data_IF_241246869546
#
_entry.id   IF_241246869546
#
_cell.length_a   1.000
_cell.length_b   1.000
_cell.length_c   1.000
_cell.angle_alpha   90.00
_cell.angle_beta   90.00
_cell.angle_gamma   90.00
#
_symmetry.space_group_name_H-M   'P 1'
#
loop_
_entity.id
_entity.type
_entity.pdbx_description
1 polymer ?
#
# COMPACT_ATOMS: atom_id res chain seq x y z
N UNK A 1 -14.49 -59.54 -32.84
CA UNK A 1 -14.04 -60.34 -31.84
C UNK A 1 -12.65 -59.37 -32.37
N UNK A 2 -11.77 -58.76 -31.61
CA UNK A 2 -10.67 -58.59 -31.07
C UNK A 2 -9.49 -58.15 -32.12
N UNK A 3 -8.52 -57.37 -32.37
CA UNK A 3 -7.11 -56.46 -32.09
C UNK A 3 -6.30 -57.30 -32.79
N UNK A 4 -5.43 -56.31 -33.30
CA UNK A 4 -4.08 -56.10 -33.80
C UNK A 4 -3.73 -56.64 -35.10
N UNK A 5 -3.24 -54.92 -35.59
CA UNK A 5 -2.35 -54.72 -36.50
C UNK A 5 -1.35 -53.54 -35.87
N UNK A 6 0.17 -54.32 -35.44
CA UNK A 6 1.80 -53.76 -36.13
C UNK A 6 1.85 -53.91 -37.45
N UNK A 7 2.44 -53.50 -38.42
CA UNK A 7 3.66 -52.38 -38.62
C UNK A 7 3.56 -51.04 -40.03
N UNK A 8 4.02 -50.17 -39.89
CA UNK A 8 5.23 -49.77 -39.83
C UNK A 8 5.56 -48.28 -40.07
N UNK A 9 7.03 -48.48 -40.05
CA UNK A 9 7.55 -47.08 -39.72
C UNK A 9 8.81 -46.65 -41.42
N UNK A 10 7.88 -45.18 -41.34
CA UNK A 10 8.50 -45.08 -42.80
C UNK A 10 10.17 -44.27 -42.28
N UNK A 11 11.15 -44.76 -42.86
CA UNK A 11 12.66 -44.12 -42.91
C UNK A 11 12.72 -42.91 -43.14
N UNK A 12 12.00 -41.52 -42.48
CA UNK A 12 12.59 -40.75 -43.80
C UNK A 12 12.88 -39.84 -42.81
N UNK A 13 12.72 -39.92 -41.19
CA UNK A 13 12.66 -38.81 -40.22
C UNK A 13 14.25 -39.12 -39.64
N UNK A 14 14.68 -40.11 -39.81
CA UNK A 14 16.30 -40.39 -39.33
C UNK A 14 17.74 -39.67 -40.25
N UNK A 15 16.88 -38.19 -40.14
CA UNK A 15 18.65 -37.93 -41.19
C UNK A 15 18.59 -36.08 -40.44
N UNK A 16 17.76 -35.47 -39.30
CA UNK A 16 17.58 -35.01 -38.67
C UNK A 16 18.59 -35.27 -37.06
N UNK A 17 18.34 -36.19 -36.76
CA UNK A 17 18.84 -36.51 -35.67
C UNK A 17 20.74 -37.04 -35.82
N UNK A 18 21.65 -36.29 -36.25
CA UNK A 18 22.81 -36.54 -35.84
C UNK A 18 23.85 -35.37 -36.93
N UNK A 19 23.68 -34.20 -36.07
CA UNK A 19 25.35 -33.22 -36.88
C UNK A 19 24.93 -31.79 -35.52
N UNK A 20 24.98 -31.82 -34.08
CA UNK A 20 25.05 -31.27 -33.24
C UNK A 20 24.82 -31.57 -31.85
N UNK A 21 26.03 -32.74 -32.19
CA UNK A 21 26.99 -32.97 -30.53
C UNK A 21 28.20 -32.73 -31.33
N UNK A 22 28.98 -32.02 -30.97
CA UNK A 22 30.77 -31.59 -31.52
C UNK A 22 31.28 -30.26 -31.26
N UNK A 23 31.16 -29.45 -30.05
CA UNK A 23 32.32 -29.01 -29.60
C UNK A 23 32.39 -28.55 -28.28
N UNK A 24 33.61 -29.11 -27.52
CA UNK A 24 33.30 -29.12 -26.17
C UNK A 24 34.23 -28.16 -25.46
N UNK A 25 33.96 -27.79 -24.47
CA UNK A 25 35.14 -27.51 -23.25
C UNK A 25 36.04 -26.07 -23.47
N UNK A 26 36.17 -25.05 -23.44
CA UNK A 26 36.95 -24.04 -23.24
C UNK A 26 36.55 -22.85 -22.71
N UNK A 27 35.91 -22.57 -21.24
CA UNK A 27 35.46 -21.14 -21.05
C UNK A 27 35.16 -21.55 -19.03
N UNK A 28 36.06 -22.35 -18.74
CA UNK A 28 36.40 -22.06 -17.19
C UNK A 28 37.98 -21.84 -17.20
N UNK A 29 37.80 -20.72 -16.45
CA UNK A 29 38.98 -19.86 -15.90
C UNK A 29 38.58 -18.40 -16.64
N UNK A 30 38.46 -17.14 -16.08
CA UNK A 30 39.13 -16.69 -15.18
C UNK A 30 37.74 -15.28 -15.16
N UNK A 31 37.34 -15.26 -14.32
CA UNK A 31 36.22 -14.48 -13.38
C UNK A 31 36.49 -15.09 -12.01
N UNK A 32 37.47 -15.05 -10.81
CA UNK A 32 38.04 -15.32 -9.59
C UNK A 32 38.47 -14.01 -9.31
N UNK A 33 37.10 -13.25 -8.68
CA UNK A 33 37.97 -12.02 -7.65
C UNK A 33 37.18 -11.01 -8.60
N UNK A 34 36.10 -10.14 -8.04
CA UNK A 34 36.33 -9.25 -6.69
C UNK A 34 34.71 -9.73 -6.71
N UNK A 35 35.11 -10.51 -5.38
CA UNK A 35 34.24 -9.99 -4.23
C UNK A 35 34.29 -8.91 -3.33
N UNK A 36 33.04 -8.74 -2.60
CA UNK A 36 32.98 -7.69 -2.03
C UNK A 36 33.09 -6.58 -2.76
N UNK A 37 31.78 -5.82 -3.09
CA UNK A 37 30.93 -4.35 -2.66
C UNK A 37 29.59 -4.35 -2.78
N UNK A 38 28.75 -4.36 -2.08
CA UNK A 38 27.73 -3.92 -1.57
C UNK A 38 26.32 -4.54 -2.30
N UNK A 39 26.48 -5.77 -1.02
CA UNK A 39 25.04 -5.77 -0.88
C UNK A 39 24.56 -5.13 0.62
N UNK A 40 24.11 -3.84 0.02
CA UNK A 40 23.43 -2.90 0.88
C UNK A 40 22.45 -3.33 1.41
N UNK A 41 22.45 -4.40 2.63
CA UNK A 41 20.92 -4.26 3.24
C UNK A 41 20.54 -3.09 3.79
N UNK A 42 19.36 -3.24 3.06
CA UNK A 42 18.68 -1.44 2.61
C UNK A 42 17.54 -1.77 4.56
N UNK A 43 18.29 -1.40 5.64
CA UNK A 43 18.06 -1.07 6.94
C UNK A 43 17.79 0.24 6.90
N UNK A 44 16.41 0.47 6.07
CA UNK A 44 15.76 2.10 6.75
C UNK A 44 15.07 1.38 8.10
N UNK A 45 15.86 1.77 8.89
CA UNK A 45 15.13 2.23 10.46
C UNK A 45 14.16 3.09 9.91
N UNK A 46 12.89 2.68 9.73
CA UNK A 46 11.62 4.16 9.85
C UNK A 46 11.52 3.84 11.69
N UNK A 47 12.63 4.99 12.18
CA UNK A 47 12.42 5.83 13.06
C UNK A 47 11.32 6.83 12.74
N UNK A 48 9.98 5.97 12.91
CA UNK A 48 8.98 6.91 12.93
C UNK A 48 8.38 7.15 14.29
N UNK A 49 8.09 8.36 14.34
CA UNK A 49 7.59 9.46 15.75
C UNK A 49 6.66 8.12 15.73
N UNK A 50 6.04 7.17 16.61
CA UNK A 50 4.90 6.28 16.80
C UNK A 50 4.10 6.71 17.16
N UNK A 51 2.64 7.53 16.71
CA UNK A 51 1.86 8.00 17.21
C UNK A 51 0.75 6.26 16.67
N UNK A 52 0.82 5.94 18.28
CA UNK A 52 0.19 4.37 18.32
C UNK A 52 -1.20 4.50 18.32
N UNK A 53 -1.89 3.99 17.53
CA UNK A 53 -3.30 4.42 17.62
C UNK A 53 -4.25 2.83 18.92
N UNK A 54 -4.46 2.71 19.64
CA UNK A 54 -4.79 1.52 20.46
C UNK A 54 -6.75 1.56 20.04
N UNK A 55 -6.57 0.02 19.68
CA UNK A 55 -7.92 -0.40 19.60
C UNK A 55 -8.24 -0.62 20.61
N UNK A 56 -10.06 -0.40 20.70
CA UNK A 56 -11.04 -1.01 21.41
C UNK A 56 -12.08 -1.69 20.47
N UNK A 57 -11.96 -3.21 20.63
CA UNK A 57 -13.12 -3.93 20.07
C UNK A 57 -13.79 -3.85 20.85
N UNK A 58 -15.42 -3.59 21.28
CA UNK A 58 -16.39 -3.19 21.18
C UNK A 58 -16.73 -1.66 21.23
N UNK A 59 -18.31 -1.86 19.85
CA UNK A 59 -18.87 -0.43 19.76
C UNK A 59 -18.44 0.70 19.54
N UNK A 60 -18.78 1.40 18.60
CA UNK A 60 -18.85 3.01 18.25
C UNK A 60 -18.10 4.27 19.35
N UNK A 61 -16.78 3.96 19.32
CA UNK A 61 -16.35 4.68 20.77
C UNK A 61 -14.73 4.82 19.96
N UNK A 62 -14.65 6.12 19.59
CA UNK A 62 -13.15 6.74 19.59
C UNK A 62 -12.73 7.27 20.61
N UNK A 63 -11.60 6.64 21.02
CA UNK A 63 -10.61 7.46 21.98
C UNK A 63 -9.16 7.59 21.46
N UNK A 64 -9.07 8.89 21.18
CA UNK A 64 -7.67 9.33 21.21
C UNK A 64 -7.16 9.60 22.32
N UNK A 65 -6.22 8.64 22.42
CA UNK A 65 -4.63 8.98 23.26
C UNK A 65 -3.58 9.57 23.31
N UNK A 66 -4.01 10.98 22.75
CA UNK A 66 -2.76 11.87 22.57
C UNK A 66 -1.60 12.09 23.74
N UNK A 67 -0.96 11.20 23.60
CA UNK A 67 0.39 11.00 24.54
C UNK A 67 1.76 11.96 24.02
N UNK A 68 1.73 13.60 24.67
CA UNK A 68 2.71 14.60 24.46
C UNK A 68 3.71 13.29 25.32
N UNK A 69 4.77 12.86 24.81
CA UNK A 69 5.76 12.02 25.42
C UNK A 69 6.58 13.84 25.77
N UNK A 70 6.82 14.52 26.22
CA UNK A 70 7.59 15.26 26.55
C UNK A 70 9.04 14.92 26.70
N UNK A 71 9.57 14.46 26.37
CA UNK A 71 11.13 14.15 26.97
C UNK A 71 12.01 15.31 26.91
N UNK A 72 12.56 15.93 28.17
CA UNK A 72 13.22 17.04 27.89
C UNK A 72 14.80 16.51 27.04
N UNK A 73 14.24 16.73 26.08
CA UNK A 73 15.98 16.63 24.95
C UNK A 73 16.70 18.15 25.20
N UNK A 74 17.88 18.12 26.00
CA UNK A 74 18.60 19.50 25.96
C UNK A 74 18.97 19.72 24.70
N UNK A 75 19.18 21.41 24.27
CA UNK A 75 19.59 22.17 23.72
C UNK A 75 19.65 21.23 22.03
N UNK A 76 18.94 21.12 21.06
CA UNK A 76 19.83 21.74 19.85
C UNK A 76 17.92 22.71 19.33
N UNK A 77 18.98 23.78 18.71
CA UNK A 77 17.75 24.82 18.20
C UNK A 77 17.26 23.88 16.88
N UNK A 78 16.00 23.37 17.66
CA UNK A 78 14.99 23.10 16.21
C UNK A 78 14.34 23.99 15.93
N UNK A 79 14.11 24.83 14.79
CA UNK A 79 13.24 25.90 13.85
C UNK A 79 11.97 25.10 14.13
N UNK A 80 10.95 25.06 15.32
CA UNK A 80 9.66 24.55 15.03
C UNK A 80 9.11 25.33 13.57
N UNK A 81 9.53 24.40 12.73
CA UNK A 81 8.55 25.04 11.85
C UNK A 81 7.06 24.34 11.98
N UNK A 82 6.23 25.28 12.22
CA UNK A 82 4.63 24.71 12.28
C UNK A 82 4.48 24.51 11.03
N UNK A 83 4.24 23.11 10.20
CA UNK A 83 3.41 22.80 9.32
C UNK A 83 2.08 22.83 9.09
N UNK A 84 1.91 24.22 8.63
CA UNK A 84 0.34 24.55 7.90
C UNK A 84 -0.31 24.05 7.31
N UNK A 85 -0.68 22.49 7.23
CA UNK A 85 -1.70 22.00 6.32
C UNK A 85 -2.45 22.96 5.67
N UNK A 86 -2.03 22.62 4.07
CA UNK A 86 -3.20 23.06 3.24
C UNK A 86 -4.42 22.50 3.14
N UNK A 87 -5.51 22.87 2.93
CA UNK A 87 -6.68 22.54 2.34
C UNK A 87 -6.68 22.15 0.44
N UNK A 88 -6.24 20.64 -0.43
CA UNK A 88 -5.62 21.23 -1.62
C UNK A 88 -7.12 21.52 -2.88
N UNK A 89 -7.01 21.81 -3.87
CA UNK A 89 -8.24 21.92 -4.93
C UNK A 89 -8.19 20.57 -5.14
N UNK A 90 -9.75 20.07 -5.44
CA UNK A 90 -9.81 18.86 -6.30
C UNK A 90 -8.57 18.05 -7.49
N UNK A 91 -7.88 19.33 -8.12
CA UNK A 91 -6.79 18.74 -9.15
C UNK A 91 -5.56 18.43 -8.13
N UNK A 92 -4.98 18.93 -7.41
CA UNK A 92 -4.20 18.67 -6.32
C UNK A 92 -4.43 17.09 -6.10
N UNK A 93 -5.78 17.19 -5.19
CA UNK A 93 -5.95 15.90 -4.74
C UNK A 93 -6.19 14.48 -5.59
N UNK A 94 -6.64 15.02 -7.04
CA UNK A 94 -6.13 13.81 -7.85
C UNK A 94 -4.98 13.41 -8.35
N UNK A 95 -3.78 14.59 -8.29
CA UNK A 95 -2.48 14.50 -9.13
C UNK A 95 -2.25 13.92 -7.24
N UNK A 96 -2.54 14.31 -6.41
CA UNK A 96 -1.68 13.75 -5.15
C UNK A 96 -1.78 11.92 -5.12
N UNK A 97 -3.09 11.32 -5.44
CA UNK A 97 -3.59 9.96 -5.20
C UNK A 97 -2.88 8.90 -6.42
N UNK A 98 -2.43 10.15 -7.46
CA UNK A 98 -1.93 9.18 -9.01
C UNK A 98 -0.86 8.58 -8.46
N UNK A 99 -0.03 9.59 -7.50
CA UNK A 99 1.63 9.63 -7.54
C UNK A 99 1.64 8.17 -6.02
N UNK A 100 0.72 8.70 -5.26
CA UNK A 100 0.92 7.76 -3.93
C UNK A 100 0.86 6.38 -4.37
N UNK A 101 1.46 5.72 -3.53
CA UNK A 101 2.16 4.25 -3.87
C UNK A 101 1.01 2.89 -3.02
N UNK A 102 0.41 3.49 -2.34
CA UNK A 102 -0.14 3.08 -1.03
C UNK A 102 -1.16 1.92 -1.36
N UNK A 103 -2.21 1.97 -2.39
CA UNK A 103 -3.13 1.84 -3.03
C UNK A 103 -2.41 -0.26 -4.11
N UNK A 104 -1.22 -0.23 -3.93
CA UNK A 104 0.04 -1.00 -4.77
C UNK A 104 0.35 -2.24 -3.06
N UNK A 105 -0.08 -1.83 -1.87
CA UNK A 105 0.34 -2.46 -0.88
C UNK A 105 -0.72 -3.89 -0.82
N UNK A 106 -0.51 -4.87 -0.67
CA UNK A 106 -1.25 -6.02 -0.18
C UNK A 106 -1.81 -5.55 1.02
N UNK A 107 -3.12 -5.72 1.05
CA UNK A 107 -3.99 -6.41 2.29
C UNK A 107 -3.30 -7.89 2.91
N UNK A 108 -3.26 -7.66 4.20
CA UNK A 108 -2.83 -8.48 5.05
C UNK A 108 -3.98 -9.02 6.61
N UNK A 109 -4.16 -9.86 6.68
CA UNK A 109 -5.76 -10.01 7.59
C UNK A 109 -4.54 -9.52 8.83
N UNK A 110 -5.20 -8.77 9.96
CA UNK A 110 -4.24 -8.57 11.21
C UNK A 110 -2.75 -7.84 11.43
N UNK A 111 -2.58 -7.63 10.35
CA UNK A 111 -1.06 -6.84 10.00
C UNK A 111 -1.13 -5.88 9.01
N UNK A 112 -1.75 -5.67 8.05
CA UNK A 112 -1.74 -4.33 7.19
C UNK A 112 -3.37 -4.40 6.65
N UNK A 113 -4.47 -3.90 7.15
CA UNK A 113 -5.69 -3.84 6.81
C UNK A 113 -6.33 -2.42 6.71
N UNK A 114 -7.43 -2.14 5.92
CA UNK A 114 -8.08 -0.70 5.44
C UNK A 114 -7.30 0.32 6.21
N UNK A 115 -7.23 0.24 7.41
CA UNK A 115 -7.02 1.41 8.77
C UNK A 115 -5.41 1.70 8.30
N UNK A 116 -4.47 0.74 8.13
CA UNK A 116 -2.88 0.80 7.61
C UNK A 116 -3.02 1.50 5.74
N UNK A 117 -3.71 1.37 4.99
CA UNK A 117 -3.39 1.69 3.94
C UNK A 117 -4.47 3.46 4.36
N UNK A 118 -5.23 3.74 4.30
CA UNK A 118 -5.92 5.49 5.27
C UNK A 118 -4.58 5.48 6.05
N UNK A 119 -4.03 5.25 7.01
CA UNK A 119 -2.96 5.67 7.66
C UNK A 119 -1.67 6.37 6.72
N UNK A 120 -1.51 5.62 5.76
CA UNK A 120 -0.24 6.01 4.89
C UNK A 120 -0.34 6.53 3.83
N UNK A 121 -1.64 6.65 3.37
CA UNK A 121 -2.36 7.84 2.38
C UNK A 121 -2.48 9.28 3.25
N UNK A 122 -3.01 9.20 4.50
CA UNK A 122 -2.93 10.26 5.33
C UNK A 122 -1.45 10.87 5.74
N UNK A 123 -0.70 10.38 6.33
CA UNK A 123 0.63 10.43 6.36
C UNK A 123 1.25 10.90 5.15
N UNK A 124 1.32 10.52 3.83
CA UNK A 124 2.11 10.93 2.61
C UNK A 124 1.29 12.12 1.98
N UNK A 125 -0.27 12.57 2.56
CA UNK A 125 -0.61 13.72 2.12
C UNK A 125 0.02 14.80 2.84
N UNK A 126 0.16 14.55 4.56
CA UNK A 126 0.62 15.49 5.18
C UNK A 126 2.53 15.91 4.78
N UNK A 127 2.82 15.09 4.44
CA UNK A 127 4.32 14.84 3.86
C UNK A 127 4.49 15.97 2.88
N UNK A 128 3.53 16.02 2.21
CA UNK A 128 3.34 16.93 0.90
C UNK A 128 2.82 18.04 1.18
N UNK A 129 2.26 18.68 2.54
CA UNK A 129 1.90 19.38 2.74
C UNK A 129 0.17 19.95 2.55
N UNK A 130 -0.68 18.56 2.65
CA UNK A 130 -2.13 18.59 2.08
C UNK A 130 -2.73 18.09 3.62
N UNK A 131 -3.79 18.50 3.53
CA UNK A 131 -4.74 18.31 4.94
C UNK A 131 -5.61 17.50 3.89
N UNK A 132 -5.35 16.21 4.97
CA UNK A 132 -6.40 15.09 4.53
C UNK A 132 -7.47 14.35 6.09
N UNK A 133 -8.13 14.05 5.90
CA UNK A 133 -8.89 13.71 6.91
C UNK A 133 -8.52 11.57 7.29
N UNK A 134 -8.87 10.94 8.15
CA UNK A 134 -8.93 9.77 8.60
C UNK A 134 -10.71 9.77 8.66
N UNK A 135 -10.98 8.43 7.63
CA UNK A 135 -12.69 8.63 7.99
C UNK A 135 -12.66 7.09 7.97
N UNK A 136 -13.99 6.64 9.24
CA UNK A 136 -14.19 5.69 9.53
C UNK A 136 -15.86 5.24 9.24
N UNK A 137 -15.90 4.39 7.69
CA UNK A 137 -17.22 3.94 7.91
C UNK A 137 -18.12 3.05 8.85
N UNK A 138 -18.84 3.56 9.89
CA UNK A 138 -19.01 2.73 10.34
C UNK A 138 -20.60 1.27 9.98
N UNK A 139 -20.78 0.10 10.24
CA UNK A 139 -21.49 -0.67 9.74
C UNK A 139 -22.46 -1.40 11.39
N UNK A 140 -23.34 -1.98 11.23
CA UNK A 140 -23.71 -2.60 12.31
C UNK A 140 -22.61 -3.99 12.79
N UNK A 141 -22.30 -4.22 12.01
CA UNK A 141 -20.77 -5.55 12.16
C UNK A 141 -19.61 -4.72 11.73
N UNK A 142 -18.87 -3.83 12.52
CA UNK A 142 -17.55 -3.57 12.06
C UNK A 142 -17.67 -1.96 10.91
N UNK A 143 -16.06 -2.02 10.93
CA UNK A 143 -15.88 -0.60 10.26
C UNK A 143 -15.00 -0.20 9.11
N UNK A 144 -14.86 0.16 8.08
CA UNK A 144 -13.69 0.57 7.10
C UNK A 144 -13.39 1.92 7.33
N UNK A 145 -11.99 2.00 6.62
CA UNK A 145 -11.16 3.18 7.13
C UNK A 145 -10.80 3.92 5.30
N UNK A 146 -11.41 4.48 5.33
CA UNK A 146 -11.14 5.81 3.88
C UNK A 146 -10.28 6.60 4.30
N UNK A 147 -10.18 7.57 3.12
CA UNK A 147 -9.92 9.11 3.69
C UNK A 147 -10.25 10.06 3.18
N UNK A 148 -10.25 11.37 3.33
CA UNK A 148 -10.90 12.54 2.64
C UNK A 148 -10.54 13.80 2.97
N UNK A 149 -10.99 14.38 1.42
CA UNK A 149 -10.20 16.06 1.35
C UNK A 149 -11.13 16.89 1.14
N UNK A 150 -11.19 17.94 2.17
CA UNK A 150 -12.04 18.88 2.19
C UNK A 150 -11.31 19.98 1.04
N UNK A 151 -12.15 19.99 -0.04
CA UNK A 151 -11.65 20.74 -1.35
C UNK A 151 -11.81 21.71 -1.77
N UNK A 152 -10.59 22.93 -1.98
CA UNK A 152 -11.05 24.51 -1.61
C UNK A 152 -12.43 24.57 -3.18
N UNK A 153 -12.64 23.83 -3.87
CA UNK A 153 -13.52 24.28 -4.99
C UNK A 153 -14.22 22.76 -5.49
N UNK A 154 -14.09 21.84 -4.51
CA UNK A 154 -15.49 21.23 -4.82
C UNK A 154 -15.77 20.38 -3.75
N UNK A 155 -15.65 20.91 -2.46
CA UNK A 155 -15.48 20.33 -1.26
C UNK A 155 -15.45 18.93 -0.61
N UNK A 156 -16.37 18.42 0.28
CA UNK A 156 -15.28 17.04 0.80
C UNK A 156 -15.56 15.70 -0.41
N UNK A 157 -14.42 15.09 -0.77
CA UNK A 157 -14.02 13.94 -1.64
C UNK A 157 -13.68 13.12 -0.68
N UNK A 158 -14.24 12.00 -1.03
CA UNK A 158 -13.59 10.62 -0.16
C UNK A 158 -12.84 9.66 -1.22
N UNK A 159 -11.76 9.30 -0.81
CA UNK A 159 -11.02 8.36 -1.12
C UNK A 159 -10.61 7.13 -0.84
N UNK A 160 -11.10 5.61 -1.35
CA UNK A 160 -10.38 3.85 -1.23
C UNK A 160 -9.64 3.96 -1.22
N UNK A 161 -8.53 4.15 0.20
CA UNK A 161 -6.89 3.88 -0.20
C UNK A 161 -6.46 2.61 -0.66
N UNK A 162 -7.07 1.75 -1.01
CA UNK A 162 -7.00 -0.14 -1.03
C UNK A 162 -7.27 0.23 -2.89
N UNK A 163 -7.62 1.32 -3.21
CA UNK A 163 -7.65 1.25 -5.14
C UNK A 163 -8.00 2.66 -5.32
N UNK A 164 -7.56 3.53 -4.60
CA UNK A 164 -7.84 4.93 -5.27
C UNK A 164 -8.69 5.91 -6.06
N UNK A 165 -9.90 4.49 -5.85
CA UNK A 165 -11.55 4.91 -6.49
C UNK A 165 -12.18 6.33 -5.29
N UNK A 166 -12.61 7.01 -5.87
CA UNK A 166 -13.06 8.40 -5.21
C UNK A 166 -14.67 7.42 -4.82
N UNK A 167 -15.43 7.81 -4.01
CA UNK A 167 -16.51 7.11 -2.99
C UNK A 167 -17.21 8.08 -2.97
N UNK A 168 -18.50 7.82 -2.97
CA UNK A 168 -19.28 8.63 -1.75
C UNK A 168 -20.47 8.25 -0.97
N UNK A 169 -19.87 8.36 0.52
CA UNK A 169 -20.61 7.52 1.16
C UNK A 169 -22.17 8.58 1.80
N UNK A 170 -23.12 7.72 2.02
CA UNK A 170 -23.96 8.33 2.60
C UNK A 170 -24.38 7.42 3.94
N UNK A 171 -24.67 8.02 4.71
CA UNK A 171 -25.67 7.63 5.97
C UNK A 171 -26.24 6.79 5.67
N UNK A 172 -27.20 5.74 6.09
CA UNK A 172 -28.41 4.92 5.50
C UNK A 172 -27.71 4.00 3.97
N UNK A 173 -26.73 4.44 3.25
CA UNK A 173 -26.37 4.27 2.34
C UNK A 173 -25.56 2.92 2.35
N UNK A 174 -24.99 2.31 1.22
CA UNK A 174 -24.37 1.12 1.57
C UNK A 174 -22.58 0.89 0.68
N UNK A 175 -22.10 0.20 1.42
CA UNK A 175 -20.62 0.33 0.94
C UNK A 175 -20.33 -0.75 1.50
N UNK A 176 -19.42 -1.41 0.14
CA UNK A 176 -19.33 -3.14 0.16
C UNK A 176 -20.13 -4.47 0.90
N UNK A 177 -21.36 -4.02 0.54
CA UNK A 177 -22.91 -4.43 0.91
C UNK A 177 -22.96 -4.32 2.10
N UNK A 178 -22.49 -3.64 3.16
CA UNK A 178 -23.02 -3.48 4.25
C UNK A 178 -23.49 -1.78 4.16
N UNK A 179 -24.41 -1.22 5.24
CA UNK A 179 -24.87 -0.35 5.50
C UNK A 179 -24.26 0.76 6.54
N UNK A 180 -24.06 1.53 5.99
CA UNK A 180 -23.13 2.99 6.76
C UNK A 180 -23.75 3.56 7.87
N UNK A 181 -23.74 2.86 9.15
CA UNK A 181 -25.12 3.65 10.40
C UNK A 181 -24.47 4.95 10.51
N UNK A 182 -23.15 4.93 10.42
CA UNK A 182 -21.99 6.40 10.70
C UNK A 182 -21.04 7.00 9.48
N UNK A 183 -20.60 8.36 9.82
CA UNK A 183 -19.35 8.13 9.23
C UNK A 183 -18.61 9.09 10.30
N UNK A 184 -17.79 8.63 10.74
CA UNK A 184 -17.01 9.76 11.51
C UNK A 184 -15.92 10.44 10.72
N UNK A 185 -15.20 11.40 11.15
CA UNK A 185 -13.81 12.50 10.80
C UNK A 185 -13.14 12.77 11.13
N UNK A 186 -11.95 12.07 10.99
CA UNK A 186 -10.94 12.91 12.00
C UNK A 186 -9.51 13.57 10.87
N UNK A 187 -9.60 14.85 11.48
CA UNK A 187 -8.81 15.65 10.98
C UNK A 187 -7.16 15.86 11.85
#
# INVERSE_FOLDING_TARGET
MIYLWLEWVDTSTMRACIRSLLVPALACLVITGIGFLGYASYNNGYEHGSLGYEYSQDNCGYQVGYQETAIPSESVGSSSQTIELKNPTFEETRDFILKDATSRNKFILNQYECRHFATDVNNNAEAEGLRCAFVLLCFDRGQHSVVAFDTTDRGLVFIEPQTDARIHPEVSGRYQREEIIEILIAW
#
